data_IF_511421271498
#
_entry.id   IF_511421271498
#
_cell.length_a   1.000
_cell.length_b   1.000
_cell.length_c   1.000
_cell.angle_alpha   90.00
_cell.angle_beta   90.00
_cell.angle_gamma   90.00
#
_symmetry.space_group_name_H-M   'P 1'
#
loop_
_entity.id
_entity.type
_entity.pdbx_description
1 polymer ?
#
# COMPACT_ATOMS: atom_id res chain seq x y z
N UNK A 1 5.05 6.21 11.90
CA UNK A 1 4.25 6.76 11.13
C UNK A 1 2.83 5.71 10.36
N UNK A 2 1.95 6.02 10.24
CA UNK A 2 0.90 4.71 9.21
C UNK A 2 0.15 5.84 8.48
N UNK A 3 0.52 4.40 6.75
CA UNK A 3 0.22 5.01 5.72
C UNK A 3 -1.25 3.97 5.63
N UNK A 4 -2.69 4.43 5.15
CA UNK A 4 -2.99 3.39 5.05
C UNK A 4 -3.54 3.93 3.01
N UNK A 5 -4.02 2.64 2.84
CA UNK A 5 -4.33 2.40 1.31
C UNK A 5 -5.55 1.98 1.61
N UNK A 6 -6.40 2.44 1.09
CA UNK A 6 -8.42 2.04 1.42
C UNK A 6 -8.39 1.87 -0.55
N UNK A 7 -8.96 0.71 -0.59
CA UNK A 7 -8.91 0.38 -1.92
C UNK A 7 -8.07 -0.28 -2.57
N UNK A 8 -6.93 -1.20 -1.45
CA UNK A 8 -5.63 -1.50 -1.96
C UNK A 8 -5.59 -3.04 -3.18
N UNK A 9 -6.97 -3.36 -3.31
CA UNK A 9 -6.89 -4.39 -4.50
C UNK A 9 -6.89 -4.21 -5.73
N UNK A 10 -6.62 -2.55 -6.06
CA UNK A 10 -6.15 -2.18 -7.30
C UNK A 10 -4.30 -2.32 -7.36
N UNK A 11 -4.23 -3.97 -7.42
CA UNK A 11 -2.78 -4.70 -7.10
C UNK A 11 -1.84 -3.59 -7.96
N UNK A 12 -2.10 -3.12 -9.30
CA UNK A 12 -1.14 -2.31 -10.37
C UNK A 12 -0.79 -1.05 -9.34
N UNK A 13 -1.81 -0.24 -9.01
CA UNK A 13 -2.14 1.32 -8.56
C UNK A 13 -1.05 1.39 -7.52
N UNK A 14 -1.27 0.30 -6.33
CA UNK A 14 -0.74 -0.30 -4.79
C UNK A 14 0.84 -0.24 -5.03
N UNK A 15 0.99 -1.63 -6.02
CA UNK A 15 2.26 -1.62 -6.24
C UNK A 15 3.04 -0.24 -6.58
N UNK A 16 2.99 0.80 -8.02
CA UNK A 16 3.10 1.36 -8.26
C UNK A 16 3.16 2.71 -7.10
N UNK A 17 2.66 2.86 -6.05
CA UNK A 17 2.66 3.82 -5.09
C UNK A 17 3.66 3.64 -3.65
N UNK A 18 3.59 2.14 -3.49
CA UNK A 18 4.62 1.87 -2.70
C UNK A 18 5.59 1.85 -3.45
N UNK A 19 6.23 1.40 -4.67
CA UNK A 19 7.34 1.58 -5.39
C UNK A 19 7.88 3.34 -4.90
N UNK A 20 7.25 4.03 -5.34
CA UNK A 20 7.42 5.42 -5.04
C UNK A 20 7.82 5.61 -3.21
N UNK A 21 6.72 5.23 -2.55
CA UNK A 21 6.76 5.48 -0.81
C UNK A 21 8.12 5.02 -0.46
N UNK A 22 8.64 3.96 -1.11
CA UNK A 22 9.93 3.12 -0.48
C UNK A 22 10.91 4.25 -1.12
N UNK A 23 11.15 5.27 -2.09
CA UNK A 23 12.21 5.66 -2.61
C UNK A 23 12.32 6.67 -1.56
N UNK A 24 11.48 7.07 -0.50
CA UNK A 24 11.74 8.28 0.42
C UNK A 24 12.45 7.63 1.94
N UNK A 25 13.76 8.00 1.94
CA UNK A 25 14.36 7.25 3.14
C UNK A 25 13.65 7.87 4.41
N UNK A 26 12.95 8.75 4.30
CA UNK A 26 12.64 9.34 5.66
C UNK A 26 11.54 8.55 5.92
N UNK A 27 10.66 8.10 5.29
CA UNK A 27 9.19 6.83 5.16
C UNK A 27 9.88 5.83 5.75
N UNK A 28 10.92 5.37 5.53
CA UNK A 28 11.75 3.58 5.92
C UNK A 28 10.76 2.96 7.48
N UNK A 29 10.75 3.53 8.52
CA UNK A 29 9.97 3.69 9.59
C UNK A 29 8.43 3.20 9.40
N UNK A 30 8.20 3.48 8.41
CA UNK A 30 5.92 3.88 8.21
C UNK A 30 5.42 2.22 7.81
N UNK A 31 4.85 1.89 8.57
CA UNK A 31 3.70 1.17 8.88
C UNK A 31 2.80 1.37 7.40
N UNK A 32 2.80 0.10 6.41
CA UNK A 32 2.13 0.19 5.13
C UNK A 32 0.59 -0.99 5.93
N UNK A 33 -0.87 0.09 5.92
CA UNK A 33 -1.78 -0.81 6.34
C UNK A 33 -3.07 -0.95 4.81
N UNK A 34 -2.94 -2.46 4.42
CA UNK A 34 -3.42 -2.31 2.94
C UNK A 34 -4.79 -2.71 3.44
N UNK A 35 -6.06 -1.73 2.81
CA UNK A 35 -7.55 -2.30 3.04
C UNK A 35 -8.30 -2.63 1.77
N UNK A 36 -9.23 -3.29 1.39
CA UNK A 36 -9.82 -3.39 0.50
C UNK A 36 -11.54 -4.15 1.42
N UNK A 37 -12.64 -4.08 0.52
CA UNK A 37 -13.69 -4.63 0.63
C UNK A 37 -13.73 -5.52 0.34
N UNK A 38 -13.16 -6.07 -0.34
CA UNK A 38 -13.28 -7.84 -1.27
C UNK A 38 -11.73 -8.18 -1.12
N UNK A 39 -11.94 -9.31 -0.11
CA UNK A 39 -10.66 -9.97 0.38
C UNK A 39 -9.65 -10.74 -0.56
N UNK A 40 -10.55 -11.08 -1.56
CA UNK A 40 -9.61 -11.62 -2.70
C UNK A 40 -9.11 -11.28 -3.08
N UNK A 41 -8.93 -9.99 -3.76
CA UNK A 41 -8.48 -8.91 -4.30
C UNK A 41 -6.67 -8.15 -3.61
N UNK A 42 -6.83 -8.48 -2.19
CA UNK A 42 -6.35 -8.24 -1.92
C UNK A 42 -5.00 -9.87 -1.46
N UNK A 43 -5.38 -11.08 -1.89
CA UNK A 43 -4.85 -11.69 -1.96
C UNK A 43 -3.43 -12.02 -3.24
N UNK A 44 -3.46 -11.19 -4.11
CA UNK A 44 -3.11 -11.35 -5.47
C UNK A 44 -2.07 -10.17 -5.70
#
# INVERSE_FOLDING_TARGET
>A
MKIALIGAGSVVFTRNLLTDIFKFPELRGATIALNDIDPERLQT
#
